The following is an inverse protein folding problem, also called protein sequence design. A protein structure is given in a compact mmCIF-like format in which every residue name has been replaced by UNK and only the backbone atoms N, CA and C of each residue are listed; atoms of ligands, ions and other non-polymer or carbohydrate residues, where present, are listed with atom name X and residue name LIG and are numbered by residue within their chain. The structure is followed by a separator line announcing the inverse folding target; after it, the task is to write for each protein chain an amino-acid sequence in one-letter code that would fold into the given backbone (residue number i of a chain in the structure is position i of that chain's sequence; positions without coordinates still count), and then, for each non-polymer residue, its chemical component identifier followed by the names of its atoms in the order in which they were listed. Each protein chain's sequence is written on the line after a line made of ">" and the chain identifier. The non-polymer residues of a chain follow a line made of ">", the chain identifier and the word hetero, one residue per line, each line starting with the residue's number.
data_IF_271722045219
#
_entry.id   IF_271722045219
#
_cell.length_a   1.000
_cell.length_b   1.000
_cell.length_c   1.000
_cell.angle_alpha   90.00
_cell.angle_beta   90.00
_cell.angle_gamma   90.00
#
_symmetry.space_group_name_H-M   'P 1'
#
loop_
_entity.id
_entity.type
_entity.pdbx_description
1 polymer ?
#
# COMPACT_ATOMS: atom_id res chain seq x y z
N UNK A 1 6.33 -48.27 4.89
CA UNK A 1 7.40 -47.71 4.02
C UNK A 1 6.23 -47.32 2.75
N UNK A 2 6.32 -46.17 2.54
CA UNK A 2 7.18 -45.39 1.96
C UNK A 2 6.14 -43.85 1.58
N UNK A 3 6.87 -42.70 1.80
CA UNK A 3 7.31 -42.00 2.82
C UNK A 3 6.21 -40.68 2.48
N UNK A 4 5.87 -40.17 3.53
CA UNK A 4 5.55 -38.27 3.65
C UNK A 4 6.61 -37.48 2.51
N UNK A 5 6.24 -37.31 1.25
CA UNK A 5 6.86 -36.34 0.86
C UNK A 5 6.35 -35.15 1.02
N UNK A 6 7.44 -34.24 2.30
CA UNK A 6 7.37 -33.01 2.82
C UNK A 6 7.88 -32.07 1.26
N UNK A 7 6.93 -31.14 0.65
CA UNK A 7 7.33 -30.29 -0.23
C UNK A 7 7.80 -29.38 0.68
N UNK A 8 8.99 -28.80 -0.04
CA UNK A 8 9.98 -28.08 0.88
C UNK A 8 9.83 -26.17 0.70
N UNK A 9 9.22 -25.86 1.95
CA UNK A 9 9.39 -24.82 2.59
C UNK A 9 9.72 -23.90 1.31
N UNK A 10 8.84 -23.01 0.85
CA UNK A 10 8.68 -21.61 0.25
C UNK A 10 8.82 -20.62 1.43
N UNK A 11 8.89 -20.41 2.45
CA UNK A 11 8.20 -19.63 3.10
C UNK A 11 8.78 -18.22 2.83
N UNK A 12 7.82 -17.43 2.34
CA UNK A 12 7.96 -15.60 1.68
C UNK A 12 9.41 -15.52 3.44
N UNK A 13 10.35 -14.61 2.39
CA UNK A 13 11.49 -13.88 3.43
C UNK A 13 10.26 -12.98 4.26
N UNK A 14 8.97 -12.72 3.90
CA UNK A 14 8.48 -11.58 4.58
C UNK A 14 7.25 -11.78 4.20
N UNK A 15 6.50 -11.28 5.68
CA UNK A 15 4.44 -11.72 5.66
C UNK A 15 4.48 -10.26 4.69
N UNK A 16 3.46 -10.58 3.68
CA UNK A 16 2.46 -9.59 3.15
C UNK A 16 1.29 -9.40 3.26
N UNK A 17 0.42 -7.90 3.14
CA UNK A 17 -0.77 -7.79 3.86
C UNK A 17 -1.10 -7.35 2.34
N UNK A 18 -2.04 -8.03 1.90
CA UNK A 18 -2.84 -7.35 0.57
C UNK A 18 -4.01 -6.20 1.01
N UNK A 19 -3.84 -5.28 0.66
CA UNK A 19 -5.60 -3.53 0.77
C UNK A 19 -5.76 -3.88 -0.84
N UNK A 20 -7.24 -3.46 -0.72
CA UNK A 20 -7.98 -3.01 -1.56
C UNK A 20 -8.19 -1.78 -1.67
N UNK A 21 -8.30 -0.90 -2.32
CA UNK A 21 -8.38 0.66 -2.66
C UNK A 21 -9.02 1.04 -3.93
N UNK A 22 -10.05 2.03 -4.46
CA UNK A 22 -10.31 2.47 -5.50
C UNK A 22 -9.16 3.46 -6.25
N UNK A 23 -8.86 3.87 -5.43
CA UNK A 23 -7.59 4.83 -5.39
C UNK A 23 -6.14 5.06 -4.59
N UNK A 24 -5.01 5.07 -5.17
CA UNK A 24 -4.05 5.11 -4.43
C UNK A 24 -2.57 5.68 -5.27
N UNK A 25 -2.34 7.01 -4.20
CA UNK A 25 -1.65 8.47 -4.43
C UNK A 25 -0.12 7.78 -3.63
N UNK A 26 0.79 7.70 -4.34
CA UNK A 26 2.05 7.66 -3.82
C UNK A 26 2.93 9.06 -3.97
N UNK A 27 3.10 9.32 -1.98
CA UNK A 27 3.68 10.88 -2.23
C UNK A 27 2.33 12.06 -1.52
N UNK A 28 2.91 12.24 -0.28
CA UNK A 28 1.72 13.88 0.09
C UNK A 28 2.86 14.86 0.16
N UNK A 29 3.21 15.20 -1.27
CA UNK A 29 3.45 16.52 -1.33
C UNK A 29 2.14 17.10 -1.71
N UNK A 30 2.10 19.21 -1.91
CA UNK A 30 1.21 19.38 -2.64
C UNK A 30 0.39 18.89 -3.28
N UNK A 31 0.05 18.19 -4.08
CA UNK A 31 -0.22 17.58 -5.34
C UNK A 31 -0.55 16.42 -5.23
N UNK A 32 0.33 15.03 -4.15
CA UNK A 32 -0.25 14.20 -4.03
C UNK A 32 -1.55 14.54 -2.98
N UNK A 33 -1.26 15.35 -1.71
CA UNK A 33 -2.59 16.05 -1.18
C UNK A 33 -3.82 16.23 -1.49
N UNK A 34 -3.58 17.16 -2.15
CA UNK A 34 -5.07 17.88 -3.08
C UNK A 34 -5.59 16.51 -4.23
N UNK A 35 -4.47 15.67 -4.77
CA UNK A 35 -5.47 14.34 -5.60
C UNK A 35 -5.83 13.24 -4.22
N UNK A 36 -5.33 13.12 -3.12
CA UNK A 36 -6.17 12.49 -1.91
C UNK A 36 -7.54 12.97 -1.35
N UNK A 37 -7.72 14.12 -1.58
CA UNK A 37 -8.42 14.53 -0.70
C UNK A 37 -9.79 14.92 -2.06
N UNK A 38 -9.15 15.18 -3.19
CA UNK A 38 -10.36 15.22 -4.03
C UNK A 38 -11.12 13.81 -4.52
N UNK A 39 -10.47 12.87 -4.81
CA UNK A 39 -10.68 11.45 -4.49
C UNK A 39 -11.56 11.02 -3.48
N UNK A 40 -11.35 11.50 -2.32
CA UNK A 40 -11.76 11.13 -1.03
C UNK A 40 -13.27 11.86 -0.98
N UNK A 41 -13.15 13.20 -1.45
CA UNK A 41 -14.62 14.06 -1.17
C UNK A 41 -15.74 13.61 -2.42
N UNK A 42 -14.84 12.74 -3.32
CA UNK A 42 -16.38 12.36 -4.27
C UNK A 42 -16.55 10.37 -4.25
N UNK A 43 -15.92 10.21 -2.77
CA UNK A 43 -16.49 9.15 -2.44
C UNK A 43 -15.67 7.83 -2.67
N UNK A 44 -14.55 8.18 -3.10
CA UNK A 44 -13.88 6.63 -3.61
C UNK A 44 -12.87 6.30 -2.28
N UNK A 45 -12.86 5.01 -1.74
CA UNK A 45 -11.40 4.37 -1.18
C UNK A 45 -10.09 4.68 -1.63
N UNK A 46 -9.74 5.92 -0.61
CA UNK A 46 -8.84 6.22 -1.49
C UNK A 46 -7.18 6.21 -0.28
N UNK A 47 -6.10 5.81 -0.39
CA UNK A 47 -4.95 4.97 0.07
C UNK A 47 -3.87 6.62 0.00
N UNK A 48 -3.53 7.17 0.96
CA UNK A 48 -2.74 7.90 0.56
C UNK A 48 -1.07 7.42 1.21
N UNK A 49 -0.09 7.21 0.36
CA UNK A 49 1.02 6.10 0.84
C UNK A 49 2.21 7.24 0.65
N UNK A 50 2.94 7.60 1.85
CA UNK A 50 4.00 8.36 2.10
C UNK A 50 5.02 8.23 2.48
N UNK A 51 6.30 8.64 2.46
CA UNK A 51 7.68 8.17 3.19
C UNK A 51 7.91 8.87 4.32
N UNK A 52 7.27 9.70 4.29
CA UNK A 52 7.25 11.10 5.27
C UNK A 52 6.53 11.54 5.96
N UNK A 53 6.35 12.52 6.83
CA UNK A 53 5.02 12.93 7.26
C UNK A 53 4.77 13.87 6.86
N UNK A 54 3.34 13.91 5.77
CA UNK A 54 2.74 15.37 4.89
C UNK A 54 3.57 16.13 5.18
N UNK A 55 3.62 16.68 6.03
CA UNK A 55 3.88 18.78 6.01
C UNK A 55 6.18 18.92 6.23
N UNK A 56 6.41 16.90 6.15
CA UNK A 56 8.15 17.23 5.45
C UNK A 56 8.11 16.66 4.04
N UNK A 57 7.10 16.53 3.41
CA UNK A 57 7.47 16.06 1.85
C UNK A 57 7.98 17.43 1.35
N UNK A 58 8.52 16.84 0.12
CA UNK A 58 9.05 18.09 -1.00
C UNK A 58 7.94 18.44 -1.54
N UNK A 59 7.88 19.56 -2.20
CA UNK A 59 6.72 20.54 -2.72
C UNK A 59 5.99 19.21 -4.21
#
# INVERSE_FOLDING_TARGET
>A
MAKDAKNANTASAYTYVDHKFDVVVVGAGGAGLRATLGMAEQGLRTACITKVFPTRSHT
#
